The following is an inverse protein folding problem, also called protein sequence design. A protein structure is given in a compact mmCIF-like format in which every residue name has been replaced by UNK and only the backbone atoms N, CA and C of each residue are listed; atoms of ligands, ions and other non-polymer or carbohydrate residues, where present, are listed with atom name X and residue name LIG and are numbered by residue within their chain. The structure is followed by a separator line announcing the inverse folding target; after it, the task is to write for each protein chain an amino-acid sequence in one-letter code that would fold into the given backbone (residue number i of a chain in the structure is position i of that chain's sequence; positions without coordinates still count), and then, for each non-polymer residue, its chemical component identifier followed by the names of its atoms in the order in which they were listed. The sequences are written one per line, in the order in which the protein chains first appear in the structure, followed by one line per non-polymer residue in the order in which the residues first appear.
data_IF_597935605498
#
_entry.id   IF_597935605498
#
_cell.length_a   1.000
_cell.length_b   1.000
_cell.length_c   1.000
_cell.angle_alpha   90.00
_cell.angle_beta   90.00
_cell.angle_gamma   90.00
#
_symmetry.space_group_name_H-M   'P 1'
#
loop_
_entity.id
_entity.type
_entity.pdbx_description
1 polymer ?
#
# COMPACT_ATOMS: atom_id res chain seq x y z
N UNK A 1 -21.09 -16.58 -11.38
CA UNK A 1 -20.20 -15.03 -12.35
C UNK A 1 -18.77 -15.32 -12.01
N UNK A 2 -17.63 -16.13 -12.70
CA UNK A 2 -16.41 -16.24 -12.25
C UNK A 2 -15.90 -14.75 -12.23
N UNK A 3 -15.67 -13.61 -11.31
CA UNK A 3 -15.20 -12.43 -11.44
C UNK A 3 -14.03 -12.52 -12.02
N UNK A 4 -13.61 -11.96 -13.27
CA UNK A 4 -12.04 -12.05 -13.73
C UNK A 4 -11.25 -11.21 -13.09
N UNK A 5 -10.77 -12.18 -11.94
CA UNK A 5 -9.37 -11.59 -11.30
C UNK A 5 -8.17 -11.09 -12.42
N UNK A 6 -8.26 -9.61 -11.69
CA UNK A 6 -7.01 -9.15 -12.39
C UNK A 6 -5.39 -10.09 -11.71
N UNK A 7 -4.76 -10.18 -12.64
CA UNK A 7 -3.57 -10.90 -12.62
C UNK A 7 -2.97 -9.84 -11.88
N UNK A 8 -1.87 -9.99 -10.95
CA UNK A 8 -1.29 -9.48 -10.03
C UNK A 8 -0.37 -8.56 -10.33
N UNK A 9 0.36 -7.38 -10.08
CA UNK A 9 1.20 -6.79 -10.81
C UNK A 9 2.69 -7.82 -10.87
N UNK A 10 3.55 -7.55 -10.96
CA UNK A 10 4.82 -8.51 -11.00
C UNK A 10 4.77 -10.06 -10.37
N UNK A 11 3.53 -10.82 -10.71
CA UNK A 11 3.39 -12.18 -10.01
C UNK A 11 4.14 -12.76 -10.09
N UNK A 12 4.52 -13.31 -11.09
CA UNK A 12 6.01 -14.36 -11.36
C UNK A 12 6.99 -13.60 -10.90
N UNK A 13 7.63 -12.52 -11.31
CA UNK A 13 8.60 -11.91 -10.91
C UNK A 13 8.86 -11.75 -8.83
N UNK A 14 7.80 -11.40 -8.27
CA UNK A 14 8.19 -11.57 -7.13
C UNK A 14 7.95 -12.68 -6.28
N UNK A 15 7.48 -14.03 -7.02
CA UNK A 15 7.47 -15.41 -5.89
C UNK A 15 8.74 -15.67 -6.92
N UNK A 16 9.53 -15.48 -7.74
CA UNK A 16 10.41 -15.90 -8.19
C UNK A 16 11.56 -15.31 -7.33
N UNK A 17 11.59 -13.67 -6.96
CA UNK A 17 12.20 -13.27 -5.84
C UNK A 17 12.12 -13.95 -4.79
N UNK A 18 11.45 -14.14 -4.31
CA UNK A 18 11.19 -14.84 -2.41
C UNK A 18 12.24 -16.16 -2.95
N UNK A 19 12.45 -17.02 -3.71
CA UNK A 19 13.58 -17.73 -3.61
C UNK A 19 13.00 -19.19 -3.18
N UNK A 20 11.54 -19.54 -3.11
CA UNK A 20 10.76 -20.24 -1.98
C UNK A 20 10.98 -21.74 -2.01
N UNK A 21 11.52 -21.77 -0.76
CA UNK A 21 11.73 -23.52 -0.02
C UNK A 21 10.36 -24.12 -0.44
N UNK A 22 10.02 -25.01 -0.85
CA UNK A 22 8.78 -26.01 -0.47
C UNK A 22 8.11 -26.42 0.99
N UNK A 23 9.52 -26.30 1.83
CA UNK A 23 9.12 -26.90 3.28
C UNK A 23 9.20 -25.00 3.81
N UNK A 24 9.24 -24.25 3.66
CA UNK A 24 9.49 -22.46 3.95
C UNK A 24 8.09 -22.14 4.48
N UNK A 25 8.56 -21.19 5.09
CA UNK A 25 7.33 -20.53 5.82
C UNK A 25 7.54 -18.62 5.37
N UNK A 26 6.33 -18.21 4.44
CA UNK A 26 6.43 -17.15 4.05
C UNK A 26 5.18 -16.64 4.59
N UNK A 27 5.18 -15.08 4.47
CA UNK A 27 4.11 -14.22 4.34
C UNK A 27 3.58 -13.48 3.55
N UNK A 28 2.53 -13.12 3.09
CA UNK A 28 2.22 -12.24 2.37
C UNK A 28 1.27 -11.26 3.54
N UNK A 29 1.93 -10.01 3.13
CA UNK A 29 1.38 -8.39 4.00
C UNK A 29 -0.03 -7.88 3.26
N UNK A 30 -0.12 -8.45 2.28
CA UNK A 30 -1.18 -7.57 1.42
C UNK A 30 -2.32 -8.61 0.70
N UNK A 31 -2.77 -9.65 1.43
CA UNK A 31 -3.55 -10.49 0.56
C UNK A 31 -4.45 -10.06 -0.45
N UNK A 32 -5.18 -9.37 -0.10
CA UNK A 32 -6.15 -8.52 -1.65
C UNK A 32 -7.26 -9.62 -2.35
N UNK A 33 -6.75 -10.12 -3.56
CA UNK A 33 -7.78 -10.94 -4.00
C UNK A 33 -6.89 -12.44 -4.31
N UNK A 34 -5.97 -12.35 -3.24
CA UNK A 34 -5.13 -13.63 -3.42
C UNK A 34 -4.23 -14.24 -4.16
N UNK A 35 -4.23 -13.30 -5.10
CA UNK A 35 -2.96 -13.85 -6.37
C UNK A 35 -1.89 -14.10 -5.99
N UNK A 36 -1.13 -13.22 -5.26
CA UNK A 36 0.19 -13.46 -4.86
C UNK A 36 0.22 -14.76 -4.06
N UNK A 37 -0.87 -14.99 -2.89
CA UNK A 37 -0.91 -15.83 -2.16
C UNK A 37 -1.14 -17.25 -2.64
N UNK A 38 -1.94 -17.36 -3.78
CA UNK A 38 -2.22 -18.41 -4.52
C UNK A 38 -0.65 -19.08 -5.36
N UNK A 39 -0.43 -18.74 -5.80
CA UNK A 39 1.00 -18.47 -6.31
C UNK A 39 2.15 -19.08 -5.53
N UNK A 40 2.51 -18.41 -4.73
CA UNK A 40 3.10 -18.80 -3.34
C UNK A 40 2.64 -20.38 -3.23
N UNK A 41 1.62 -20.56 -2.71
CA UNK A 41 1.00 -21.55 -1.88
C UNK A 41 1.53 -22.97 -3.35
N UNK A 42 1.31 -22.68 -4.17
CA UNK A 42 1.63 -23.55 -5.75
C UNK A 42 3.05 -23.93 -5.81
N UNK A 43 3.86 -23.17 -4.82
CA UNK A 43 5.13 -23.42 -4.92
C UNK A 43 5.66 -24.23 -3.74
N UNK A 44 4.99 -24.05 -2.36
CA UNK A 44 5.25 -24.63 -1.29
C UNK A 44 4.56 -26.00 -1.46
N UNK A 45 5.51 -27.13 -0.92
CA UNK A 45 5.26 -28.47 -0.60
C UNK A 45 4.33 -28.92 0.36
N UNK A 46 3.97 -29.76 1.07
CA UNK A 46 3.18 -30.17 2.45
C UNK A 46 4.23 -29.48 3.46
N UNK A 47 4.95 -29.46 3.61
CA UNK A 47 5.52 -28.75 4.95
C UNK A 47 5.58 -27.20 4.82
N UNK A 48 5.18 -26.51 3.85
CA UNK A 48 5.59 -25.75 3.73
C UNK A 48 3.89 -24.38 4.59
N UNK A 49 4.34 -23.22 5.08
CA UNK A 49 3.33 -22.44 5.18
C UNK A 49 3.23 -21.24 4.54
N UNK A 50 1.93 -20.75 4.25
CA UNK A 50 2.02 -19.01 4.23
C UNK A 50 1.00 -18.20 5.11
N UNK A 51 1.02 -17.30 5.56
CA UNK A 51 0.67 -16.70 6.53
C UNK A 51 0.20 -15.40 5.61
N UNK A 52 -1.04 -14.56 5.52
CA UNK A 52 -1.70 -13.83 4.72
C UNK A 52 -2.64 -12.96 5.34
N UNK A 53 -1.80 -11.56 5.16
CA UNK A 53 -2.48 -10.52 6.03
C UNK A 53 -3.31 -9.52 5.56
N UNK A 54 -4.37 -9.40 5.84
CA UNK A 54 -4.80 -7.89 5.31
C UNK A 54 -5.95 -7.61 6.35
N UNK A 55 -6.31 -5.92 6.57
CA UNK A 55 -6.96 -5.75 7.24
C UNK A 55 -8.36 -5.18 6.52
N UNK A 56 -8.39 -5.49 5.43
CA UNK A 56 -10.10 -5.02 4.65
C UNK A 56 -10.58 -6.82 4.87
N UNK A 57 -11.75 -6.94 5.42
CA UNK A 57 -12.81 -7.95 5.90
C UNK A 57 -13.45 -8.92 4.28
N UNK A 58 -13.48 -7.86 3.54
CA UNK A 58 -13.73 -8.09 2.86
C UNK A 58 -13.20 -8.96 1.40
N UNK A 59 -11.76 -8.90 1.65
CA UNK A 59 -10.20 -9.75 1.67
C UNK A 59 -11.10 -11.42 2.03
N UNK A 60 -11.37 -11.87 2.75
CA UNK A 60 -11.85 -13.29 3.37
C UNK A 60 -12.44 -14.01 2.53
N UNK A 61 -13.01 -13.67 1.55
CA UNK A 61 -13.83 -14.13 0.68
C UNK A 61 -13.18 -15.17 -0.66
N UNK A 62 -11.65 -14.55 -0.60
CA UNK A 62 -10.97 -14.57 -1.77
C UNK A 62 -9.95 -16.09 -0.45
N UNK A 63 -9.81 -16.49 0.14
CA UNK A 63 -9.44 -17.21 0.99
C UNK A 63 -9.06 -18.61 0.32
N UNK A 64 -7.80 -19.36 -0.35
CA UNK A 64 -8.07 -20.44 -1.03
C UNK A 64 -8.29 -21.67 0.38
N UNK A 65 -8.82 -22.90 0.27
CA UNK A 65 -9.17 -24.24 0.77
C UNK A 65 -7.85 -24.58 0.55
N UNK A 66 -7.37 -24.71 1.38
CA UNK A 66 -5.74 -25.43 1.56
C UNK A 66 -5.06 -25.00 2.69
N UNK A 67 -4.62 -26.20 3.54
CA UNK A 67 -4.30 -26.72 5.13
C UNK A 67 -3.17 -25.69 5.30
N UNK A 68 -2.02 -25.30 4.27
CA UNK A 68 -0.57 -24.45 4.59
C UNK A 68 -1.23 -22.76 4.80
N UNK A 69 -2.56 -22.78 3.98
CA UNK A 69 -2.67 -21.40 4.51
C UNK A 69 -3.45 -20.77 5.97
N UNK A 70 -2.76 -19.47 6.00
CA UNK A 70 -3.43 -19.08 6.74
C UNK A 70 -3.72 -17.36 7.22
N UNK A 71 -5.05 -17.39 7.15
CA UNK A 71 -5.46 -15.77 6.96
C UNK A 71 -5.13 -14.93 8.15
N UNK A 72 -4.74 -14.15 8.01
CA UNK A 72 -4.74 -12.95 9.37
C UNK A 72 -5.36 -11.73 9.37
N UNK A 73 -6.46 -11.77 9.86
CA UNK A 73 -7.41 -10.36 9.55
C UNK A 73 -6.91 -9.32 10.53
N UNK A 74 -5.67 -8.63 9.49
CA UNK A 74 -5.22 -7.80 10.76
C UNK A 74 -4.19 -6.76 9.83
N UNK A 75 -4.25 -5.24 10.35
CA UNK A 75 -2.75 -4.48 9.74
C UNK A 75 -1.80 -5.15 9.77
N UNK A 76 -1.00 -5.15 8.82
CA UNK A 76 -0.09 -5.79 8.81
C UNK A 76 1.51 -5.18 9.42
N UNK A 77 1.11 -3.93 10.50
CA UNK A 77 1.87 -3.26 11.22
C UNK A 77 2.13 -3.80 12.69
N UNK A 78 1.30 -5.15 12.61
CA UNK A 78 1.36 -6.02 14.01
C UNK A 78 1.78 -7.56 13.44
N UNK A 79 2.40 -7.46 12.43
CA UNK A 79 2.63 -9.15 11.71
C UNK A 79 3.79 -9.66 12.54
N UNK A 80 4.43 -8.73 13.50
CA UNK A 80 5.54 -10.26 14.65
C UNK A 80 4.85 -10.42 15.72
N UNK A 81 3.88 -9.75 15.87
CA UNK A 81 2.84 -10.20 17.06
C UNK A 81 1.91 -11.18 16.95
N UNK A 82 1.13 -10.58 15.37
CA UNK A 82 0.17 -11.60 15.02
C UNK A 82 0.69 -13.29 15.23
N UNK A 83 2.30 -13.11 14.28
CA UNK A 83 3.28 -14.56 14.48
C UNK A 83 3.03 -14.76 15.19
N UNK A 84 3.69 -14.35 16.16
CA UNK A 84 4.02 -15.22 17.65
C UNK A 84 2.86 -15.72 18.24
N UNK A 85 1.72 -15.16 17.95
CA UNK A 85 0.27 -15.69 18.97
C UNK A 85 0.01 -17.11 18.22
N UNK A 86 1.12 -17.07 17.01
CA UNK A 86 0.49 -18.53 16.05
C UNK A 86 1.51 -19.48 16.17
N UNK A 87 2.87 -19.42 16.76
CA UNK A 87 3.96 -19.69 17.30
C UNK A 87 4.71 -19.85 15.95
N UNK A 88 5.01 -18.76 14.81
CA UNK A 88 6.04 -18.38 14.19
C UNK A 88 6.81 -16.95 15.33
N UNK A 89 7.88 -17.55 14.99
CA UNK A 89 9.29 -16.89 15.35
C UNK A 89 10.07 -16.03 14.37
N UNK A 90 10.16 -16.78 13.15
CA UNK A 90 11.04 -16.68 12.14
C UNK A 90 10.36 -17.14 10.67
N UNK A 91 10.66 -16.69 9.56
CA UNK A 91 10.14 -16.97 8.06
C UNK A 91 10.91 -17.19 7.09
N UNK A 92 11.01 -17.28 5.90
CA UNK A 92 11.95 -17.65 5.05
C UNK A 92 11.54 -16.02 4.29
N UNK A 93 10.63 -15.82 3.56
CA UNK A 93 10.33 -14.48 2.79
C UNK A 93 8.78 -14.03 3.30
N UNK A 94 9.17 -12.87 3.19
CA UNK A 94 7.92 -11.60 3.02
C UNK A 94 7.67 -10.88 1.95
N UNK A 95 6.71 -11.04 1.15
CA UNK A 95 5.84 -10.41 0.01
C UNK A 95 5.33 -8.94 0.96
N UNK A 96 5.35 -7.92 -0.13
CA UNK A 96 4.48 -6.71 0.47
C UNK A 96 3.63 -6.26 -0.91
N UNK A 97 2.89 -6.32 -1.56
CA UNK A 97 2.49 -5.45 -2.31
C UNK A 97 1.60 -4.49 -2.15
N UNK A 98 1.73 -3.43 -1.88
CA UNK A 98 1.69 -2.05 -1.32
C UNK A 98 0.22 -1.09 -2.06
N UNK A 99 -0.22 -0.05 -1.17
CA UNK A 99 -1.22 0.39 -2.18
C UNK A 99 -2.81 -0.33 -1.87
N UNK A 100 -3.36 -0.27 -3.02
CA UNK A 100 -4.90 -0.22 -2.59
C UNK A 100 -4.90 -1.70 -4.21
N UNK A 101 -5.76 -2.58 -3.54
CA UNK A 101 -6.38 -3.78 -4.43
C UNK A 101 -7.66 -2.75 -5.78
N UNK A 102 -7.45 -3.79 -6.11
CA UNK A 102 -8.43 -3.22 -7.48
C UNK A 102 -10.12 -3.27 -7.04
N UNK A 103 -10.59 -4.28 -6.06
CA UNK A 103 -11.56 -4.21 -5.41
C UNK A 103 -11.81 -2.97 -4.58
N UNK A 104 -11.03 -2.25 -3.77
CA UNK A 104 -11.08 -0.84 -3.41
C UNK A 104 -11.73 0.34 -4.03
N UNK A 105 -11.07 0.52 -5.52
CA UNK A 105 -12.24 1.15 -6.60
C UNK A 105 -13.16 0.42 -7.79
N UNK A 106 -13.62 -0.69 -7.65
CA UNK A 106 -14.45 -1.30 -7.99
C UNK A 106 -15.85 -1.12 -7.30
N UNK A 107 -15.30 -1.50 -5.60
CA UNK A 107 -16.22 -0.98 -4.41
C UNK A 107 -16.82 0.80 -4.87
N UNK A 108 -17.31 1.42 -5.68
CA UNK A 108 -17.65 2.53 -5.61
C UNK A 108 -17.83 3.21 -4.18
N UNK A 109 -18.83 2.94 -3.64
CA UNK A 109 -19.25 2.91 -2.27
C UNK A 109 -17.74 3.61 -0.99
N UNK A 110 -16.71 2.95 -1.09
CA UNK A 110 -15.33 2.56 -0.17
C UNK A 110 -15.34 4.64 -0.60
N UNK A 111 -14.99 5.35 -1.34
CA UNK A 111 -14.57 6.23 -1.76
C UNK A 111 -13.12 6.43 -2.18
N UNK A 112 -12.65 5.76 -2.56
CA UNK A 112 -11.49 5.38 -3.46
C UNK A 112 -10.83 6.51 -3.96
N UNK A 113 -12.05 6.46 -5.15
CA UNK A 113 -12.14 6.80 -6.47
C UNK A 113 -12.66 8.38 -6.39
N UNK A 114 -12.42 9.17 -7.15
CA UNK A 114 -12.66 10.88 -7.51
C UNK A 114 -14.10 10.44 -8.26
N UNK A 115 -13.97 9.69 -9.44
CA UNK A 115 -15.09 8.92 -10.37
C UNK A 115 -16.10 8.92 -9.76
N UNK A 116 -17.53 9.88 -10.03
CA UNK A 116 -18.73 10.26 -9.74
C UNK A 116 -18.95 10.19 -7.98
N UNK A 117 -19.91 10.01 -7.71
CA UNK A 117 -20.39 10.41 -5.65
C UNK A 117 -20.44 9.22 -5.39
N UNK A 118 -19.81 9.42 -4.72
CA UNK A 118 -20.09 8.53 -3.32
C UNK A 118 -19.54 8.23 -1.89
N UNK A 119 -19.93 8.22 -0.77
CA UNK A 119 -19.61 8.64 0.63
C UNK A 119 -18.26 8.85 0.87
N UNK A 120 -16.93 9.82 1.17
CA UNK A 120 -15.87 10.00 1.41
C UNK A 120 -15.79 9.19 2.29
N UNK A 121 -15.56 8.12 2.25
CA UNK A 121 -14.88 6.75 3.82
C UNK A 121 -13.36 6.73 3.45
N UNK A 122 -12.50 6.09 2.49
CA UNK A 122 -11.38 5.61 2.24
C UNK A 122 -10.82 5.01 3.38
N UNK A 123 -11.25 4.17 4.56
CA UNK A 123 -11.22 3.22 5.47
C UNK A 123 -10.92 1.84 4.77
N UNK A 124 -10.09 1.27 4.77
CA UNK A 124 -9.57 0.12 4.18
C UNK A 124 -9.93 -1.20 5.31
N UNK A 125 -9.95 -0.89 6.59
CA UNK A 125 -10.75 -1.42 7.92
C UNK A 125 -11.96 -0.90 8.34
N UNK A 126 -13.39 -0.58 8.29
CA UNK A 126 -14.31 -0.70 7.93
C UNK A 126 -14.86 -0.61 9.66
N UNK A 127 -14.08 -1.05 10.69
CA UNK A 127 -14.63 -1.32 11.80
C UNK A 127 -14.24 -0.30 13.03
N UNK A 128 -13.22 0.81 12.58
CA UNK A 128 -12.67 1.73 13.32
C UNK A 128 -11.92 2.87 12.88
N UNK A 129 -11.12 3.57 13.02
CA UNK A 129 -11.01 4.71 12.46
C UNK A 129 -11.98 6.19 12.20
N UNK A 130 -11.16 6.75 11.80
CA UNK A 130 -12.19 8.48 10.65
C UNK A 130 -12.20 7.59 10.05
N UNK A 131 -13.03 8.57 9.01
CA UNK A 131 -13.03 8.72 7.32
C UNK A 131 -12.58 9.70 6.95
N UNK A 132 -12.17 9.62 5.75
CA UNK A 132 -11.24 10.71 5.29
C UNK A 132 -12.56 12.56 5.16
N UNK A 133 -14.39 11.62 4.98
CA UNK A 133 -15.14 12.68 5.93
C UNK A 133 -14.83 13.59 6.95
N UNK A 134 -14.20 12.40 7.93
CA UNK A 134 -13.83 13.65 9.56
C UNK A 134 -13.19 14.13 9.43
N UNK A 135 -12.17 13.29 8.24
CA UNK A 135 -10.34 14.27 8.40
C UNK A 135 -10.58 15.40 8.19
N UNK A 136 -11.59 16.12 6.54
CA UNK A 136 -11.47 17.27 5.69
C UNK A 136 -12.58 18.06 6.55
N UNK A 137 -12.92 17.57 7.13
CA UNK A 137 -14.35 18.13 8.22
C UNK A 137 -13.98 18.91 9.62
N UNK A 138 -12.86 18.19 9.98
CA UNK A 138 -12.32 18.56 11.09
C UNK A 138 -10.93 19.22 11.68
N UNK A 139 -10.13 18.38 10.45
CA UNK A 139 -8.84 19.14 11.31
C UNK A 139 -8.72 20.64 10.43
N UNK A 140 -7.36 21.39 11.33
CA UNK A 140 -7.46 22.56 11.38
C UNK A 140 -6.72 22.70 10.24
N UNK A 141 -6.38 24.13 9.02
CA UNK A 141 -5.77 24.27 7.96
C UNK A 141 -4.32 23.85 8.13
N UNK A 142 -3.62 23.66 9.19
CA UNK A 142 -2.23 23.51 9.19
C UNK A 142 -1.90 22.12 8.82
N UNK A 143 -3.05 21.22 9.38
CA UNK A 143 -2.86 19.83 9.64
C UNK A 143 -3.05 19.30 8.07
N UNK A 144 -4.12 19.76 7.72
CA UNK A 144 -4.59 19.96 6.24
C UNK A 144 -3.55 19.63 4.92
N UNK A 145 -2.72 20.99 5.62
CA UNK A 145 -1.49 21.39 4.83
C UNK A 145 -0.53 20.47 4.50
N UNK A 146 -0.30 20.17 5.62
CA UNK A 146 0.77 18.96 6.08
C UNK A 146 0.24 17.40 5.72
N UNK A 147 -1.10 17.07 5.67
CA UNK A 147 -1.34 16.09 4.70
C UNK A 147 -1.10 16.25 3.52
N UNK A 148 -1.62 17.27 3.31
CA UNK A 148 -1.33 17.32 1.11
C UNK A 148 -0.22 17.59 0.63
N UNK A 149 0.65 18.45 1.59
CA UNK A 149 2.14 18.02 1.27
C UNK A 149 3.07 16.75 1.44
N UNK A 150 3.08 16.34 2.48
CA UNK A 150 3.85 15.41 2.72
C UNK A 150 3.14 14.09 2.03
N UNK A 151 2.24 13.71 1.88
CA UNK A 151 1.57 12.38 1.35
C UNK A 151 0.99 12.83 -0.05
N UNK A 152 0.68 13.65 -0.18
CA UNK A 152 0.34 14.19 -2.03
C UNK A 152 0.95 14.45 -2.68
N UNK A 153 2.08 15.30 -1.97
CA UNK A 153 3.58 15.76 -2.89
C UNK A 153 2.60 17.06 -3.78
N UNK A 154 1.65 17.73 -3.02
CA UNK A 154 1.02 18.85 -3.84
C UNK A 154 1.84 19.94 -3.92
N UNK A 155 2.19 21.27 -4.92
CA UNK A 155 3.05 22.11 -4.64
C UNK A 155 2.44 23.25 -4.22
N UNK A 156 1.18 23.67 -3.87
CA UNK A 156 0.60 24.72 -3.03
C UNK A 156 -0.61 23.74 -2.37
N UNK A 157 0.05 23.23 -1.39
CA UNK A 157 -1.05 22.64 -0.29
C UNK A 157 -1.69 23.33 0.44
N UNK A 158 -1.17 24.38 0.99
CA UNK A 158 -1.83 25.66 2.02
C UNK A 158 -3.52 26.10 1.15
N UNK A 159 -3.03 26.41 -0.36
CA UNK A 159 -4.11 26.64 -1.24
C UNK A 159 -5.39 25.61 -0.89
N UNK A 160 -5.16 24.52 -0.80
CA UNK A 160 -6.03 23.44 -1.14
C UNK A 160 -6.79 23.37 -0.06
N UNK A 161 -6.15 23.21 1.29
CA UNK A 161 -6.05 23.19 2.88
C UNK A 161 -7.39 24.59 3.01
N UNK A 162 -7.05 25.76 2.64
CA UNK A 162 -7.61 27.00 2.33
C UNK A 162 -9.09 26.66 2.01
N UNK A 163 -9.03 25.96 0.84
CA UNK A 163 -10.01 25.91 -0.38
C UNK A 163 -11.16 24.49 0.56
N UNK A 164 -10.62 23.72 1.06
CA UNK A 164 -11.38 22.98 1.95
C UNK A 164 -12.38 23.69 3.33
N UNK A 165 -11.49 23.82 4.10
CA UNK A 165 -11.84 24.74 5.18
C UNK A 165 -13.12 25.49 4.90
N UNK A 166 -12.58 26.68 3.52
CA UNK A 166 -13.88 27.48 3.80
C UNK A 166 -15.14 26.89 2.31
N UNK A 167 -14.47 25.58 1.96
CA UNK A 167 -16.03 24.74 1.68
C UNK A 167 -16.85 24.26 2.73
N UNK A 168 -16.22 23.55 4.01
CA UNK A 168 -17.20 22.77 4.76
C UNK A 168 -17.62 23.79 5.65
N UNK A 169 -17.12 25.34 5.57
CA UNK A 169 -17.67 26.43 6.33
C UNK A 169 -19.24 26.40 5.78
N UNK A 170 -19.71 26.28 4.55
CA UNK A 170 -20.37 26.37 4.11
C UNK A 170 -21.75 25.35 4.07
N UNK A 171 -20.73 23.90 4.02
CA UNK A 171 -21.35 22.37 3.73
C UNK A 171 -20.76 21.40 3.84
N UNK A 172 -20.72 20.52 5.18
CA UNK A 172 -19.78 19.36 5.21
C UNK A 172 -19.58 19.00 4.08
N UNK A 173 -18.58 18.37 3.78
CA UNK A 173 -18.10 17.35 2.60
C UNK A 173 -17.92 16.44 2.62
N UNK A 174 -19.30 15.47 2.82
CA UNK A 174 -19.56 14.13 2.80
C UNK A 174 -19.29 12.89 1.49
N UNK A 175 -19.17 13.75 0.43
CA UNK A 175 -18.66 12.83 -0.87
C UNK A 175 -17.68 13.31 -1.20
N UNK A 176 -17.33 12.10 -2.38
CA UNK A 176 -15.99 12.55 -3.06
C UNK A 176 -16.61 13.21 -3.93
N UNK A 177 -17.94 13.65 -4.29
CA UNK A 177 -18.28 14.53 -5.36
C UNK A 177 -17.87 16.42 -4.62
N UNK A 178 -18.60 16.34 -3.69
CA UNK A 178 -18.63 17.40 -2.78
C UNK A 178 -16.88 17.86 -2.64
N UNK A 179 -15.73 17.02 -2.28
CA UNK A 179 -14.72 17.07 -1.99
C UNK A 179 -14.20 17.93 -3.62
N UNK A 180 -14.64 16.88 -4.44
CA UNK A 180 -13.98 17.80 -5.93
C UNK A 180 -14.14 18.96 -6.39
N UNK A 181 -16.16 19.40 -6.08
CA UNK A 181 -16.28 20.50 -5.91
C UNK A 181 -15.83 21.61 -4.86
N UNK A 182 -15.05 21.02 -3.67
CA UNK A 182 -14.42 21.88 -2.54
C UNK A 182 -13.05 22.78 -3.46
N UNK A 183 -12.65 21.62 -4.16
CA UNK A 183 -11.05 22.25 -4.10
C UNK A 183 -10.95 22.36 -5.96
N UNK A 184 -12.28 22.61 -6.98
CA UNK A 184 -11.99 23.36 -7.90
C UNK A 184 -11.39 24.89 -8.14
N UNK A 185 -12.16 25.48 -7.30
CA UNK A 185 -11.01 27.23 -7.12
C UNK A 185 -9.40 26.87 -7.35
N UNK A 186 -9.45 25.56 -7.02
CA UNK A 186 -7.47 26.00 -7.08
C UNK A 186 -7.09 24.63 -8.36
N UNK A 187 -7.90 23.57 -8.94
CA UNK A 187 -7.66 22.47 -9.21
C UNK A 187 -6.87 22.76 -10.52
N UNK A 188 -5.76 22.79 -11.23
CA UNK A 188 -5.16 22.84 -13.08
C UNK A 188 -5.99 22.47 -13.22
N UNK A 189 -6.61 23.11 -14.66
CA UNK A 189 -7.16 22.80 -15.17
C UNK A 189 -6.30 22.25 -16.69
N UNK A 190 -5.40 21.83 -16.66
CA UNK A 190 -4.37 21.31 -17.45
C UNK A 190 -4.47 19.74 -16.84
N UNK A 191 -4.05 19.83 -15.96
CA UNK A 191 -3.65 18.61 -14.57
C UNK A 191 -4.76 17.70 -13.89
N UNK A 192 -5.72 18.19 -13.93
CA UNK A 192 -6.79 17.79 -12.95
C UNK A 192 -6.85 16.26 -12.62
N UNK A 193 -6.59 15.52 -13.48
CA UNK A 193 -6.79 14.04 -12.57
C UNK A 193 -5.97 13.92 -11.66
N UNK A 194 -4.47 14.40 -12.53
CA UNK A 194 -3.34 13.96 -11.47
C UNK A 194 -3.15 14.83 -10.21
N UNK A 195 -3.89 16.14 -9.98
CA UNK A 195 -4.20 16.70 -9.23
C UNK A 195 -4.57 16.26 -8.20
N UNK A 196 -6.47 15.42 -8.59
CA UNK A 196 -7.54 14.77 -7.87
C UNK A 196 -6.48 13.48 -7.08
N UNK A 197 -6.01 12.83 -8.39
CA UNK A 197 -5.44 11.67 -8.03
C UNK A 197 -4.25 11.80 -6.23
N UNK A 198 -3.64 13.04 -6.61
CA UNK A 198 -2.97 13.17 -5.43
C UNK A 198 -3.47 13.90 -4.16
N UNK A 199 -4.33 14.47 -4.25
CA UNK A 199 -5.10 14.81 -3.37
C UNK A 199 -5.74 13.45 -2.59
N UNK A 200 -6.31 12.79 -3.38
CA UNK A 200 -7.02 11.24 -2.81
C UNK A 200 -6.41 9.98 -2.63
N UNK A 201 -5.32 10.36 -3.21
CA UNK A 201 -3.82 9.56 -2.31
C UNK A 201 -3.22 10.33 -1.03
N UNK A 202 -3.37 11.17 -0.55
CA UNK A 202 -3.03 12.13 0.74
C UNK A 202 -3.94 11.94 1.70
N UNK A 203 -5.04 11.91 1.23
CA UNK A 203 -6.13 11.23 2.23
C UNK A 203 -6.32 10.11 2.59
N UNK A 204 -6.23 9.33 1.67
CA UNK A 204 -6.08 7.63 1.71
C UNK A 204 -5.05 7.26 2.75
N UNK A 205 -3.53 7.99 2.39
CA UNK A 205 -2.36 7.45 3.07
C UNK A 205 -2.54 8.00 4.66
N UNK A 206 -3.17 9.23 4.83
CA UNK A 206 -3.62 9.55 6.19
C UNK A 206 -4.62 8.68 6.49
N UNK A 207 -5.62 8.63 6.33
CA UNK A 207 -6.93 7.59 7.03
C UNK A 207 -6.50 6.01 7.46
N UNK A 208 -5.79 5.66 6.37
CA UNK A 208 -4.76 4.42 6.82
C UNK A 208 -4.01 4.20 7.64
N UNK A 209 -2.98 5.36 7.67
CA UNK A 209 -1.95 5.20 8.60
C UNK A 209 -0.98 4.62 7.61
N UNK A 210 -0.60 4.55 6.29
CA UNK A 210 -0.38 3.72 5.36
C UNK A 210 1.65 3.51 5.67
N UNK A 211 2.14 4.82 5.89
CA UNK A 211 3.01 5.22 5.47
C UNK A 211 3.56 4.65 7.16
N UNK A 212 3.56 4.82 8.43
CA UNK A 212 3.43 4.51 10.03
C UNK A 212 3.10 3.11 9.53
N UNK A 213 2.80 2.22 8.57
CA UNK A 213 2.57 0.88 8.88
C UNK A 213 3.52 0.51 8.27
N UNK A 214 3.75 0.69 7.09
CA UNK A 214 4.81 0.08 6.39
C UNK A 214 6.41 0.90 7.21
N UNK A 215 6.67 1.80 7.53
CA UNK A 215 7.90 1.59 8.82
C UNK A 215 7.55 0.39 9.90
N UNK A 216 6.73 0.32 10.29
CA UNK A 216 6.32 -0.63 11.17
C UNK A 216 6.76 -2.13 10.69
N UNK A 217 6.27 -2.22 9.64
CA UNK A 217 6.37 -3.89 8.58
C UNK A 217 8.14 -4.29 8.36
N UNK A 218 8.74 -3.14 7.83
CA UNK A 218 10.29 -3.43 7.57
C UNK A 218 10.99 -3.17 8.82
N UNK A 219 10.68 -2.53 10.01
CA UNK A 219 11.43 -2.98 11.07
C UNK A 219 11.59 -4.20 11.81
N UNK A 220 10.15 -4.84 11.51
CA UNK A 220 9.51 -6.25 11.98
C UNK A 220 10.01 -7.38 11.50
N UNK A 221 10.12 -6.84 9.83
CA UNK A 221 11.00 -8.30 8.64
C UNK A 221 11.98 -8.01 9.34
N UNK A 222 13.47 -7.11 9.85
CA UNK A 222 14.58 -7.47 10.68
C UNK A 222 14.55 -8.32 12.03
N UNK A 223 13.39 -8.55 12.26
CA UNK A 223 13.15 -9.12 13.32
C UNK A 223 12.55 -10.75 13.17
N UNK A 224 11.83 -10.89 12.24
CA UNK A 224 11.20 -12.10 12.01
C UNK A 224 11.59 -12.90 10.54
N UNK A 225 12.42 -12.22 9.48
CA UNK A 225 12.91 -12.70 8.46
C UNK A 225 14.26 -13.61 9.20
N UNK A 226 14.54 -15.29 8.05
CA UNK A 226 15.68 -15.62 8.88
C UNK A 226 16.92 -14.64 8.47
N UNK A 227 18.03 -15.41 8.88
CA UNK A 227 19.36 -15.31 7.59
C UNK A 227 19.46 -15.75 6.59
N UNK A 228 19.34 -15.01 5.41
CA UNK A 228 19.04 -15.52 3.95
C UNK A 228 17.54 -15.75 3.22
N UNK A 229 16.81 -14.88 4.09
CA UNK A 229 15.55 -14.67 4.35
C UNK A 229 14.89 -13.63 3.08
N UNK A 230 14.23 -13.33 2.16
CA UNK A 230 13.65 -12.74 1.45
C UNK A 230 12.74 -12.11 1.92
N UNK A 231 12.85 -10.38 1.53
CA UNK A 231 11.81 -9.46 1.63
C UNK A 231 11.57 -9.18 -0.01
N UNK A 232 10.77 -9.18 -0.40
CA UNK A 232 10.28 -8.34 -1.44
C UNK A 232 8.75 -7.54 -1.59
N UNK A 233 9.76 -6.74 -1.93
CA UNK A 233 7.93 -5.04 -1.69
C UNK A 233 7.71 -4.76 -2.99
N UNK A 234 6.51 -4.42 -3.53
CA UNK A 234 6.17 -3.62 -4.89
C UNK A 234 5.54 -2.27 -3.74
N UNK A 235 5.82 -1.69 -4.77
CA UNK A 235 5.35 0.23 -4.20
C UNK A 235 4.87 0.88 -5.40
N UNK A 236 4.07 1.39 -5.64
CA UNK A 236 3.01 2.41 -6.41
C UNK A 236 3.55 3.86 -6.65
N UNK A 237 4.19 4.28 -5.58
CA UNK A 237 4.60 5.54 -5.52
C UNK A 237 5.74 5.91 -4.92
N UNK A 238 6.44 7.62 -5.68
CA UNK A 238 7.39 7.88 -5.09
C UNK A 238 7.55 8.23 -3.25
N UNK A 239 6.51 8.28 -2.60
CA UNK A 239 6.70 7.61 -0.96
C UNK A 239 7.30 6.76 -0.45
N UNK A 240 6.26 5.34 -1.17
CA UNK A 240 6.49 4.57 -0.63
C UNK A 240 8.17 3.72 -0.89
N UNK A 241 8.54 4.01 -2.26
CA UNK A 241 9.69 3.71 -2.71
C UNK A 241 10.73 4.41 -2.53
N UNK A 242 10.87 5.40 -1.73
CA UNK A 242 12.00 6.66 -1.25
C UNK A 242 12.07 5.34 0.41
N UNK A 243 10.76 5.07 0.69
CA UNK A 243 11.04 5.00 2.32
C UNK A 243 11.73 3.49 2.22
N UNK A 244 11.01 2.29 1.24
CA UNK A 244 11.58 1.10 1.22
C UNK A 244 13.04 0.96 0.76
N UNK A 245 13.49 1.16 -0.40
CA UNK A 245 14.95 1.80 -0.85
C UNK A 245 15.94 2.51 0.59
N UNK A 246 15.61 3.50 1.09
CA UNK A 246 16.31 4.11 2.25
C UNK A 246 16.53 2.97 2.76
N UNK A 247 15.49 2.42 3.71
CA UNK A 247 15.37 0.96 4.78
C UNK A 247 16.31 0.03 4.17
N UNK A 248 15.99 -0.94 2.70
CA UNK A 248 16.95 -1.62 2.65
C UNK A 248 18.21 -1.51 2.06
N UNK A 249 18.96 -0.27 2.57
CA UNK A 249 19.89 0.10 1.79
C UNK A 249 20.86 0.81 3.24
N UNK A 250 20.17 1.13 4.01
CA UNK A 250 20.70 1.46 5.24
C UNK A 250 20.43 1.29 6.52
N UNK A 251 19.35 0.25 6.91
CA UNK A 251 18.15 -0.11 7.34
C UNK A 251 18.03 1.28 8.61
N UNK A 252 17.81 2.18 7.89
CA UNK A 252 17.09 3.67 8.70
C UNK A 252 16.16 4.37 7.10
N UNK A 253 15.25 5.07 7.90
CA UNK A 253 14.69 5.80 6.92
C UNK A 253 14.94 7.03 6.39
N UNK A 254 16.40 7.54 6.88
CA UNK A 254 16.78 8.51 6.44
C UNK A 254 17.76 8.44 5.45
N UNK A 255 17.75 7.31 4.84
CA UNK A 255 19.20 6.66 3.87
C UNK A 255 20.41 6.50 4.07
N UNK A 256 20.79 6.94 5.74
CA UNK A 256 21.81 7.27 6.05
C UNK A 256 22.69 5.97 6.55
N UNK A 257 23.87 5.87 5.80
CA UNK A 257 24.96 4.49 5.76
C UNK A 257 25.76 4.60 6.76
N UNK A 258 25.59 3.80 7.96
CA UNK A 258 26.23 3.87 8.75
C UNK A 258 27.51 3.39 8.31
N UNK A 259 28.60 3.75 9.42
CA UNK A 259 30.25 2.36 8.62
C UNK A 259 30.53 1.80 9.38
N UNK A 260 31.03 0.81 9.70
CA UNK A 260 31.58 -0.37 10.74
C UNK A 260 33.07 0.95 11.04
N UNK A 261 34.19 0.30 12.43
CA UNK A 261 35.00 1.41 12.42
C UNK A 261 36.47 0.68 10.87
N UNK A 262 36.22 -0.13 10.62
CA UNK A 262 36.63 -0.15 8.86
C UNK A 262 36.59 0.46 7.82
N UNK A 263 34.81 1.56 7.72
CA UNK A 263 34.70 1.79 6.80
C UNK A 263 34.05 1.08 6.12
N UNK A 264 33.31 0.20 6.59
CA UNK A 264 32.35 -0.65 5.54
C UNK A 264 30.85 -1.01 6.08
N UNK A 265 30.17 -0.38 4.78
CA UNK A 265 28.63 -0.03 5.25
C UNK A 265 28.07 -1.13 6.20
N UNK A 266 27.34 -0.90 7.43
CA UNK A 266 26.29 -1.59 7.87
C UNK A 266 25.49 -1.67 7.74
N UNK A 267 24.63 -2.77 6.65
CA UNK A 267 23.59 -2.81 6.21
C UNK A 267 22.78 -4.28 6.23
N UNK A 268 21.31 -3.62 6.82
CA UNK A 268 20.89 -5.17 7.44
C UNK A 268 20.14 -6.36 6.37
N UNK A 269 20.16 -6.06 4.98
CA UNK A 269 20.24 -6.61 4.00
C UNK A 269 20.97 -6.44 2.66
N UNK A 270 21.12 -7.29 2.22
CA UNK A 270 21.90 -7.57 0.52
C UNK A 270 21.04 -7.27 -0.31
N UNK A 271 21.44 -6.74 -1.18
CA UNK A 271 20.07 -5.52 -2.36
C UNK A 271 20.59 -6.71 -3.20
N UNK A 272 19.34 -7.82 -3.93
CA UNK A 272 19.70 -8.74 -4.70
C UNK A 272 19.16 -7.88 -5.88
N UNK A 273 18.06 -6.94 -6.11
CA UNK A 273 17.88 -6.13 -7.18
C UNK A 273 18.38 -5.19 -7.38
N UNK A 274 19.23 -4.55 -8.17
CA UNK A 274 20.36 -3.56 -8.20
C UNK A 274 19.11 -2.23 -8.45
N UNK A 275 18.40 -2.80 -9.20
CA UNK A 275 17.43 -1.57 -10.24
C UNK A 275 15.72 -2.23 -9.96
N UNK A 276 14.80 -1.95 -9.73
CA UNK A 276 13.23 -2.04 -9.75
C UNK A 276 13.00 -2.38 -10.71
N UNK A 277 12.52 -4.10 -10.54
CA UNK A 277 12.03 -4.71 -11.59
C UNK A 277 10.54 -3.84 -11.90
N UNK A 278 10.15 -3.56 -13.04
CA UNK A 278 8.94 -3.45 -13.88
C UNK A 278 8.56 -3.75 -14.90
N UNK A 279 7.35 -3.75 -14.65
CA UNK A 279 6.10 -5.22 -15.56
C UNK A 279 6.41 -4.37 -16.90
N UNK A 280 6.88 -5.87 -17.57
CA UNK A 280 7.00 -5.35 -19.40
C UNK A 280 6.10 -5.07 -19.73
N UNK A 281 4.65 -5.26 -19.34
CA UNK A 281 3.31 -4.54 -19.51
C UNK A 281 3.05 -3.08 -19.86
N UNK A 282 3.86 -2.20 -18.42
CA UNK A 282 3.83 -1.26 -18.95
C UNK A 282 4.29 -0.01 -19.83
N UNK A 283 5.08 -0.95 -20.69
CA UNK A 283 5.58 -0.60 -21.56
C UNK A 283 4.50 -0.40 -23.02
N UNK A 284 3.80 -1.23 -22.89
CA UNK A 284 2.54 -1.65 -23.92
C UNK A 284 1.29 -1.44 -23.42
N UNK A 285 1.02 -0.71 -22.56
CA UNK A 285 -0.51 -0.31 -22.21
C UNK A 285 -0.94 0.82 -22.64
N UNK A 286 -1.44 1.49 -23.41
CA UNK A 286 -1.88 2.97 -24.13
C UNK A 286 -1.62 3.49 -22.95
N UNK A 287 -1.33 4.63 -23.07
CA UNK A 287 -1.14 5.66 -22.02
C UNK A 287 -2.71 5.82 -21.83
N UNK A 288 -3.19 6.44 -20.70
CA UNK A 288 -4.91 7.04 -21.02
C UNK A 288 -4.85 8.11 -21.72
N UNK A 289 -3.49 8.89 -22.37
CA UNK A 289 -3.35 9.67 -23.42
C UNK A 289 -4.31 9.18 -24.91
N UNK A 290 -4.26 7.75 -24.94
CA UNK A 290 -4.18 7.19 -26.17
C UNK A 290 -5.74 6.80 -27.09
N UNK A 291 -7.22 7.01 -25.94
CA UNK A 291 -8.21 6.64 -26.03
C UNK A 291 -8.12 8.11 -26.69
N UNK A 292 -8.35 8.42 -27.47
CA UNK A 292 -9.08 9.51 -28.78
C UNK A 292 -8.84 8.78 -29.46
N UNK A 293 -9.89 8.18 -29.52
CA UNK A 293 -10.72 7.70 -30.88
C UNK A 293 -11.83 8.54 -31.27
N UNK A 294 -12.17 8.73 -32.82
CA UNK A 294 -12.79 9.72 -33.75
C UNK A 294 -14.39 9.74 -33.07
#
# INVERSE_FOLDING_TARGET
MTSVYHTPVLLEESVRLLDIDPAGTYVDLTFGGGGHSRRILSALGDRGRLYAFDQDRDTRDNCPEDSRFHYVESNFRFMRGALRLRGVTRVDGILADLGVSSHHFDAVERGFSFRGSAPLDMRMNQRGGGTAADLVNTLDADALTRILGDWGEIDTPWKVAACIVRARTAQPILTTADLVAAVAPCTPKKDESKFLTKLFQALRIEVNGEMEALKMALEQSLKVLRPGGRLVVISYHSLEDRLVKNFLRSGNFEGRIEKDFFGKPETPFEIITRKAVTPVSYTHLPSPRDKRQP
#
